data_IF_922867321376
#
_entry.id   IF_922867321376
#
_cell.length_a   1.000
_cell.length_b   1.000
_cell.length_c   1.000
_cell.angle_alpha   90.00
_cell.angle_beta   90.00
_cell.angle_gamma   90.00
#
_symmetry.space_group_name_H-M   'P 1'
#
loop_
_entity.id
_entity.type
_entity.pdbx_description
1 polymer ?
#
# COMPACT_ATOMS: atom_id res chain seq x y z
N UNK A 1 3.29 32.67 -13.57
CA UNK A 1 4.65 32.89 -13.72
C UNK A 1 5.34 31.38 -12.87
N UNK A 2 6.07 30.78 -13.68
CA UNK A 2 6.87 29.83 -13.27
C UNK A 2 7.38 30.17 -11.66
N UNK A 3 7.24 29.65 -10.70
CA UNK A 3 7.93 29.65 -9.64
C UNK A 3 9.18 28.99 -9.63
N UNK A 4 10.86 29.87 -9.40
CA UNK A 4 11.53 29.71 -9.67
C UNK A 4 12.31 29.39 -8.28
N UNK A 5 12.47 28.29 -7.85
CA UNK A 5 13.03 27.92 -6.69
C UNK A 5 14.71 27.42 -6.52
N UNK A 6 15.06 28.77 -5.56
CA UNK A 6 16.39 28.70 -5.24
C UNK A 6 16.94 28.01 -3.91
N UNK A 7 17.95 27.05 -4.10
CA UNK A 7 18.35 26.42 -3.12
C UNK A 7 19.95 27.03 -2.87
N UNK A 8 20.38 26.53 -1.44
CA UNK A 8 21.45 27.76 -0.71
C UNK A 8 22.30 26.58 0.12
N UNK A 9 23.83 26.35 -0.06
CA UNK A 9 24.28 25.84 0.85
C UNK A 9 24.86 26.23 2.24
N UNK A 10 24.60 26.38 3.20
CA UNK A 10 24.84 26.82 4.33
C UNK A 10 26.38 25.92 5.12
N UNK A 11 27.24 26.45 4.88
CA UNK A 11 28.52 26.03 5.34
C UNK A 11 29.08 27.42 6.44
N UNK A 12 28.36 27.49 7.79
CA UNK A 12 28.84 28.03 8.37
C UNK A 12 28.04 29.51 7.99
N UNK A 13 28.76 30.82 8.23
CA UNK A 13 27.81 32.02 8.22
C UNK A 13 27.50 32.71 7.15
N UNK A 14 27.71 32.26 6.12
CA UNK A 14 27.28 33.05 4.51
C UNK A 14 27.11 31.58 3.78
N UNK A 15 25.59 32.03 3.14
CA UNK A 15 25.04 30.89 2.05
C UNK A 15 25.13 31.24 0.93
N UNK A 16 25.57 30.43 0.50
CA UNK A 16 25.67 30.14 -1.29
C UNK A 16 24.63 29.44 -1.97
N UNK A 17 24.30 30.04 -2.99
CA UNK A 17 23.19 29.83 -3.69
C UNK A 17 23.96 28.59 -4.56
N UNK A 18 23.24 27.61 -4.93
CA UNK A 18 23.17 26.33 -5.75
C UNK A 18 23.25 26.16 -7.06
N UNK A 19 24.27 26.38 -8.11
CA UNK A 19 24.03 26.68 -9.53
C UNK A 19 23.47 25.57 -10.25
N UNK A 20 22.49 25.70 -10.98
CA UNK A 20 21.94 24.53 -12.05
C UNK A 20 23.13 23.92 -13.03
N UNK A 21 23.22 22.57 -12.16
CA UNK A 21 24.16 21.84 -13.10
C UNK A 21 23.02 21.12 -14.41
N UNK A 22 23.56 20.16 -15.51
CA UNK A 22 23.07 19.68 -16.35
C UNK A 22 22.98 18.56 -16.24
N UNK A 23 21.69 17.86 -15.90
CA UNK A 23 21.76 16.04 -15.91
C UNK A 23 22.50 15.83 -17.22
N UNK A 24 23.02 14.52 -16.43
CA UNK A 24 24.12 14.35 -18.03
C UNK A 24 23.64 13.15 -19.16
N UNK A 25 22.50 12.86 -18.55
CA UNK A 25 21.56 11.87 -19.56
C UNK A 25 20.47 11.10 -18.94
N UNK A 26 19.03 11.34 -19.81
CA UNK A 26 17.98 10.34 -19.37
C UNK A 26 18.11 8.89 -18.87
N UNK A 27 18.90 8.07 -19.18
CA UNK A 27 19.59 7.06 -18.61
C UNK A 27 20.00 7.18 -17.63
N UNK A 28 20.77 8.65 -17.05
CA UNK A 28 21.30 8.68 -15.82
C UNK A 28 20.20 8.95 -14.60
N UNK A 29 19.31 9.87 -15.13
CA UNK A 29 17.68 9.66 -14.03
C UNK A 29 16.87 8.25 -14.02
N UNK A 30 17.14 7.94 -15.05
CA UNK A 30 16.30 6.28 -14.95
C UNK A 30 17.12 5.67 -14.07
N UNK A 31 18.16 5.58 -13.91
CA UNK A 31 18.96 4.50 -13.56
C UNK A 31 19.09 4.96 -11.74
N UNK A 32 18.81 6.73 -11.33
CA UNK A 32 18.95 6.79 -9.78
C UNK A 32 17.51 6.57 -9.68
N UNK A 33 16.07 6.64 -10.43
CA UNK A 33 15.10 6.14 -10.40
C UNK A 33 14.54 4.98 -10.17
N UNK A 34 15.48 3.95 -10.80
CA UNK A 34 15.71 2.74 -10.40
C UNK A 34 16.27 2.15 -9.42
N UNK A 35 17.10 2.76 -8.94
CA UNK A 35 18.05 2.53 -7.47
C UNK A 35 17.21 2.83 -6.61
N UNK A 36 16.39 4.06 -6.80
CA UNK A 36 15.65 4.63 -5.66
C UNK A 36 14.75 5.06 -5.88
N UNK A 37 13.23 4.65 -6.08
CA UNK A 37 12.25 4.84 -6.65
C UNK A 37 11.38 6.50 -5.81
N UNK A 38 11.75 5.80 -4.39
CA UNK A 38 11.32 7.20 -3.19
C UNK A 38 11.22 8.55 -3.80
N UNK A 39 12.37 9.01 -4.66
CA UNK A 39 12.98 9.99 -5.40
C UNK A 39 11.20 10.97 -5.78
N UNK A 40 10.29 9.60 -6.14
CA UNK A 40 9.07 10.41 -6.61
C UNK A 40 8.33 10.96 -5.77
N UNK A 41 8.55 10.28 -4.24
CA UNK A 41 7.73 10.56 -3.44
C UNK A 41 7.01 9.85 -2.25
N UNK A 42 7.01 8.80 -2.95
CA UNK A 42 6.17 7.48 -2.54
C UNK A 42 7.13 6.38 -2.60
N UNK A 43 7.25 5.36 -1.53
CA UNK A 43 7.40 3.69 -1.82
C UNK A 43 7.36 3.03 -3.06
N UNK A 44 7.92 2.83 -3.93
CA UNK A 44 7.79 1.96 -4.87
C UNK A 44 8.24 1.06 -5.46
N UNK A 45 7.98 -0.44 -5.88
CA UNK A 45 8.83 -1.34 -5.91
C UNK A 45 8.97 -1.41 -7.99
N UNK A 46 9.85 -1.16 -8.17
CA UNK A 46 10.85 -1.56 -9.67
C UNK A 46 10.12 -2.41 -10.01
N UNK A 47 9.33 -2.88 -11.32
CA UNK A 47 9.45 -4.10 -11.49
C UNK A 47 9.69 -4.63 -13.10
N UNK A 48 10.05 -3.28 -13.69
CA UNK A 48 10.40 -3.29 -15.12
C UNK A 48 10.70 -2.38 -15.30
N UNK A 49 12.43 -2.44 -16.32
CA UNK A 49 12.96 -1.13 -16.89
C UNK A 49 13.19 -1.85 -18.31
N UNK A 50 12.95 -0.88 -19.52
CA UNK A 50 12.48 -0.44 -20.62
C UNK A 50 11.86 -1.49 -20.97
N UNK A 51 10.54 -1.95 -20.44
CA UNK A 51 9.60 -2.92 -20.44
C UNK A 51 9.09 -3.08 -22.41
N UNK A 52 9.01 -3.92 -23.36
CA UNK A 52 8.92 -3.94 -23.90
C UNK A 52 7.11 -3.79 -24.41
N UNK A 53 6.85 -3.00 -25.28
CA UNK A 53 5.23 -2.78 -25.74
C UNK A 53 4.83 -3.83 -26.76
N UNK A 54 3.65 -4.54 -26.75
CA UNK A 54 3.14 -5.31 -27.92
C UNK A 54 3.20 -4.28 -29.09
N UNK A 55 3.17 -2.78 -29.04
CA UNK A 55 3.39 -1.51 -29.98
C UNK A 55 5.02 -1.21 -30.65
N UNK A 56 5.73 -1.75 -29.89
CA UNK A 56 7.31 -1.84 -30.47
C UNK A 56 7.81 -0.82 -29.74
N UNK A 57 7.49 -0.75 -28.69
CA UNK A 57 8.19 1.00 -27.88
C UNK A 57 8.73 0.21 -26.54
N UNK A 58 9.39 0.88 -26.05
CA UNK A 58 9.54 0.34 -24.11
C UNK A 58 9.01 1.41 -23.48
N UNK A 59 8.86 0.84 -22.06
CA UNK A 59 8.31 2.28 -21.44
C UNK A 59 9.69 2.29 -20.32
N UNK A 60 9.99 3.37 -20.12
CA UNK A 60 11.22 3.67 -19.51
C UNK A 60 11.31 2.60 -18.09
N UNK A 61 10.61 2.46 -16.97
CA UNK A 61 10.18 1.78 -16.14
C UNK A 61 8.83 1.91 -15.76
N UNK A 62 8.44 0.31 -14.59
CA UNK A 62 6.94 -0.12 -15.05
C UNK A 62 7.17 0.13 -13.28
N UNK A 63 6.48 0.35 -12.41
CA UNK A 63 6.67 0.50 -10.83
C UNK A 63 5.15 -0.19 -10.64
N UNK A 64 4.87 -0.66 -8.95
CA UNK A 64 4.04 -0.81 -8.46
C UNK A 64 4.40 -0.21 -7.16
N UNK A 65 2.96 0.32 -6.67
CA UNK A 65 2.99 0.41 -4.93
C UNK A 65 2.09 -0.02 -4.21
N UNK A 66 2.76 -0.01 -3.09
CA UNK A 66 2.05 -1.04 -1.62
C UNK A 66 0.62 -1.52 -1.38
N UNK A 67 -0.28 -1.03 -2.48
CA UNK A 67 -1.40 -1.04 -3.45
C UNK A 67 -1.65 -1.90 -4.35
N UNK A 68 -0.59 -2.25 -5.17
CA UNK A 68 -0.59 -3.08 -6.30
C UNK A 68 -0.89 -2.37 -7.57
N UNK A 69 -1.41 -1.34 -7.43
CA UNK A 69 -1.22 -0.03 -8.75
C UNK A 69 -0.26 0.00 -9.43
N UNK A 70 -0.09 -0.15 -10.61
CA UNK A 70 0.72 0.29 -11.58
C UNK A 70 1.25 1.53 -12.01
N UNK A 71 2.55 1.70 -11.85
CA UNK A 71 3.04 3.10 -12.38
C UNK A 71 3.57 3.02 -13.18
N UNK A 72 2.98 3.79 -14.36
CA UNK A 72 3.74 3.94 -15.66
C UNK A 72 5.03 5.12 -15.33
N UNK A 73 5.85 5.31 -15.69
CA UNK A 73 6.99 6.04 -15.90
C UNK A 73 7.48 6.60 -16.83
N UNK A 74 7.65 7.40 -17.46
CA UNK A 74 8.18 7.79 -18.79
C UNK A 74 9.40 9.39 -18.59
N UNK A 75 10.47 9.05 -18.80
CA UNK A 75 11.82 10.18 -18.59
C UNK A 75 12.18 10.84 -19.62
N UNK A 76 12.23 12.29 -19.74
CA UNK A 76 12.65 12.95 -20.37
C UNK A 76 13.62 14.04 -20.16
N UNK A 77 15.10 13.84 -20.51
CA UNK A 77 16.36 14.91 -20.06
C UNK A 77 15.49 16.77 -20.35
N UNK A 78 15.52 16.38 -21.21
CA UNK A 78 14.67 18.12 -22.08
C UNK A 78 13.63 17.90 -21.76
N UNK A 79 13.38 19.48 -22.56
CA UNK A 79 12.08 20.27 -22.34
C UNK A 79 11.12 19.00 -23.35
N UNK A 80 10.11 18.74 -22.89
CA UNK A 80 9.34 17.17 -23.15
C UNK A 80 8.39 18.11 -23.91
N UNK A 81 8.68 17.29 -25.71
CA UNK A 81 7.74 17.53 -26.67
C UNK A 81 6.15 16.79 -26.35
N UNK A 82 5.00 17.65 -26.82
CA UNK A 82 4.11 16.56 -26.98
C UNK A 82 3.71 15.06 -26.97
N UNK A 83 4.91 14.95 -27.90
CA UNK A 83 4.47 13.73 -27.89
C UNK A 83 4.70 12.49 -26.90
N UNK A 84 5.41 12.87 -25.51
CA UNK A 84 5.29 11.93 -24.46
C UNK A 84 4.26 11.74 -24.14
N UNK A 85 3.14 12.34 -24.26
CA UNK A 85 2.05 12.54 -23.77
C UNK A 85 0.87 11.17 -24.47
N UNK A 86 1.25 11.83 -25.92
CA UNK A 86 0.98 10.33 -26.35
C UNK A 86 1.23 9.12 -26.50
N UNK A 87 3.29 9.20 -25.95
CA UNK A 87 3.53 8.19 -25.20
C UNK A 87 3.19 7.34 -24.26
N UNK A 88 3.28 8.01 -23.20
CA UNK A 88 2.36 7.37 -22.09
C UNK A 88 1.38 7.20 -22.16
N UNK A 89 0.39 7.66 -22.97
CA UNK A 89 -1.65 7.30 -22.82
C UNK A 89 -1.34 5.74 -23.83
N UNK A 90 -0.60 5.73 -24.96
CA UNK A 90 -0.36 4.21 -25.62
C UNK A 90 -0.08 3.23 -24.42
N UNK A 91 1.01 3.57 -23.62
CA UNK A 91 1.76 2.37 -22.67
C UNK A 91 0.78 2.13 -21.66
N UNK A 92 -0.07 3.36 -20.93
CA UNK A 92 -0.94 3.02 -20.53
C UNK A 92 -2.41 1.96 -21.25
N UNK A 93 -2.48 2.11 -22.09
CA UNK A 93 -3.16 0.99 -22.69
C UNK A 93 -2.89 -0.13 -23.40
N UNK A 94 -1.81 -0.99 -23.14
CA UNK A 94 -1.05 -2.12 -23.00
C UNK A 94 -0.67 -2.30 -21.50
N UNK A 95 -0.46 -1.78 -20.67
CA UNK A 95 0.10 -1.66 -19.14
C UNK A 95 -1.64 -2.25 -18.28
N UNK A 96 -2.96 -1.20 -18.74
CA UNK A 96 -3.78 -1.46 -18.26
C UNK A 96 -4.74 -3.02 -18.52
N UNK A 97 -4.21 -3.78 -19.76
CA UNK A 97 -4.54 -5.07 -20.22
C UNK A 97 -3.93 -6.01 -19.36
N UNK A 98 -2.92 -6.14 -18.59
CA UNK A 98 -2.06 -7.22 -17.50
C UNK A 98 -2.96 -7.48 -16.54
N UNK A 99 -3.27 -8.65 -16.83
CA UNK A 99 -3.60 -9.50 -15.65
C UNK A 99 -2.69 -9.60 -14.20
N UNK A 100 -3.14 -10.27 -13.39
CA UNK A 100 -1.90 -10.62 -12.20
C UNK A 100 -0.51 -11.53 -12.57
N UNK A 101 -0.87 -12.48 -12.30
CA UNK A 101 0.11 -13.61 -13.38
C UNK A 101 1.24 -12.91 -14.07
N UNK A 102 0.44 -12.22 -15.26
CA UNK A 102 1.36 -11.10 -16.48
C UNK A 102 2.20 -10.22 -15.59
N UNK A 103 1.63 -9.47 -14.80
CA UNK A 103 2.55 -8.51 -13.74
C UNK A 103 3.30 -9.62 -13.18
N UNK A 104 3.10 -10.32 -11.86
CA UNK A 104 4.35 -11.43 -11.49
C UNK A 104 5.38 -11.68 -12.20
N UNK A 105 4.71 -12.36 -13.09
CA UNK A 105 6.14 -12.78 -14.30
C UNK A 105 6.72 -11.55 -14.87
N UNK A 106 6.31 -10.70 -15.25
CA UNK A 106 6.75 -9.32 -15.58
C UNK A 106 7.89 -8.76 -14.53
N UNK A 107 7.32 -8.75 -13.46
CA UNK A 107 8.41 -8.50 -12.02
C UNK A 107 9.61 -9.18 -12.15
N UNK A 108 9.26 -10.91 -12.11
CA UNK A 108 9.74 -11.87 -11.70
C UNK A 108 11.23 -12.39 -12.95
N UNK A 109 10.93 -11.40 -13.80
CA UNK A 109 12.24 -11.18 -14.77
C UNK A 109 12.71 -10.25 -14.22
N UNK A 110 12.60 -9.02 -13.92
CA UNK A 110 13.65 -8.08 -13.58
C UNK A 110 13.83 -7.95 -11.97
N UNK A 111 13.26 -8.75 -11.42
CA UNK A 111 13.97 -8.53 -9.83
C UNK A 111 15.08 -9.42 -9.24
N UNK A 112 15.60 -9.72 -8.43
CA UNK A 112 16.61 -10.41 -8.17
C UNK A 112 16.06 -11.51 -7.11
N UNK A 113 14.86 -11.35 -6.50
CA UNK A 113 14.10 -12.32 -5.62
C UNK A 113 12.51 -12.46 -6.33
N UNK A 114 11.86 -13.17 -5.50
CA UNK A 114 10.77 -13.79 -5.48
C UNK A 114 9.68 -12.18 -5.80
N UNK A 115 8.89 -11.89 -6.62
CA UNK A 115 8.12 -10.28 -6.34
C UNK A 115 7.44 -10.67 -5.20
N UNK A 116 6.82 -11.88 -4.67
CA UNK A 116 6.06 -11.63 -3.14
C UNK A 116 7.28 -11.09 -1.92
N UNK A 117 8.33 -11.96 -2.36
CA UNK A 117 9.57 -11.36 -1.57
C UNK A 117 9.89 -9.77 -1.42
N UNK A 118 10.11 -8.90 -2.75
CA UNK A 118 10.83 -8.15 -2.61
C UNK A 118 9.61 -6.74 -2.78
N UNK A 119 8.53 -7.20 -2.43
CA UNK A 119 7.41 -6.72 -2.57
C UNK A 119 6.71 -6.41 -0.74
N UNK A 120 7.12 -7.29 -0.11
CA UNK A 120 7.27 -7.14 1.55
C UNK A 120 8.28 -6.84 1.91
N UNK A 121 9.51 -7.08 1.58
CA UNK A 121 10.85 -6.73 1.86
C UNK A 121 10.59 -4.81 1.98
N UNK A 122 9.72 -4.03 0.61
CA UNK A 122 9.83 -2.69 0.59
C UNK A 122 8.69 -2.30 0.94
N UNK A 123 7.18 -2.96 1.20
CA UNK A 123 6.21 -2.43 2.15
C UNK A 123 5.23 -3.06 3.11
N UNK A 124 6.54 -4.20 3.66
CA UNK A 124 6.13 -4.74 5.10
C UNK A 124 4.31 -5.10 5.00
N UNK A 125 4.48 -5.70 4.11
CA UNK A 125 3.05 -6.22 3.82
C UNK A 125 3.35 -7.30 2.23
N UNK A 126 2.21 -8.53 2.69
CA UNK A 126 1.67 -8.91 1.28
C UNK A 126 1.51 -8.49 0.01
N UNK A 127 1.69 -8.76 -1.07
CA UNK A 127 0.65 -7.94 -2.40
C UNK A 127 -0.55 -8.25 -2.25
N UNK A 128 -1.46 -7.26 -2.67
CA UNK A 128 -3.16 -7.67 -2.59
C UNK A 128 -3.22 -8.58 -3.87
N UNK A 129 -4.57 -9.33 -3.43
CA UNK A 129 -4.95 -10.44 -4.41
C UNK A 129 -5.52 -10.15 -6.04
N UNK A 130 -5.48 -8.49 -5.76
CA UNK A 130 -5.93 -8.32 -7.25
C UNK A 130 -4.51 -6.98 -7.07
N UNK A 131 -3.95 -7.20 -8.53
CA UNK A 131 -2.92 -5.88 -9.23
C UNK A 131 -3.57 -5.19 -9.88
N UNK A 132 -3.15 -4.70 -10.30
CA UNK A 132 -3.17 -3.18 -11.41
C UNK A 132 -5.10 -3.23 -11.46
N UNK A 133 -5.48 -2.35 -10.50
CA UNK A 133 -6.70 -2.05 -10.45
C UNK A 133 -6.56 -0.87 -10.84
N UNK A 134 -5.94 0.56 -10.58
CA UNK A 134 -5.38 1.55 -10.96
C UNK A 134 -4.04 1.54 -11.43
N UNK A 135 -4.40 2.62 -12.29
CA UNK A 135 -2.65 3.06 -12.99
C UNK A 135 -2.61 4.18 -12.48
N UNK A 136 -1.45 5.08 -12.81
CA UNK A 136 -0.42 5.88 -12.38
C UNK A 136 0.31 6.24 -13.56
N UNK A 137 0.62 7.47 -14.31
CA UNK A 137 1.19 8.09 -15.50
C UNK A 137 2.02 8.99 -14.82
N UNK A 138 3.26 8.95 -14.91
CA UNK A 138 4.23 10.17 -14.20
C UNK A 138 5.30 9.89 -15.67
N UNK A 139 5.04 11.69 -16.43
CA UNK A 139 5.89 12.37 -16.78
C UNK A 139 7.34 12.55 -15.85
N UNK A 140 8.35 12.11 -15.73
CA UNK A 140 9.56 12.70 -14.84
C UNK A 140 10.57 13.31 -16.41
N UNK A 141 10.75 14.72 -16.11
CA UNK A 141 11.43 15.62 -17.08
C UNK A 141 11.97 16.90 -15.92
N UNK A 142 13.08 17.43 -16.87
CA UNK A 142 13.79 18.90 -16.21
C UNK A 142 12.48 19.81 -16.68
N UNK A 143 11.95 19.53 -17.10
CA UNK A 143 10.48 20.76 -17.82
C UNK A 143 10.05 20.39 -18.31
N UNK A 144 8.62 20.77 -18.97
CA UNK A 144 7.43 20.55 -19.40
C UNK A 144 7.29 21.82 -21.01
N UNK A 145 7.33 21.41 -21.95
CA UNK A 145 6.30 22.86 -22.41
C UNK A 145 5.15 23.49 -22.53
N UNK A 146 4.82 24.40 -22.26
CA UNK A 146 3.58 24.94 -22.19
C UNK A 146 2.25 24.04 -23.00
N UNK A 147 2.64 23.53 -24.01
CA UNK A 147 1.45 22.87 -24.54
C UNK A 147 1.38 21.38 -24.10
N UNK A 148 2.44 20.68 -23.46
CA UNK A 148 2.54 19.81 -22.57
C UNK A 148 2.13 19.85 -21.47
N UNK A 149 1.97 20.79 -20.14
CA UNK A 149 1.24 21.17 -19.02
C UNK A 149 -0.09 21.48 -19.48
N UNK A 150 -0.14 22.44 -20.34
CA UNK A 150 -1.81 22.73 -20.51
C UNK A 150 -2.65 21.23 -21.31
N UNK A 151 -1.96 19.90 -21.73
CA UNK A 151 -2.38 18.75 -21.68
C UNK A 151 -2.21 17.91 -20.64
N UNK A 152 -1.45 17.78 -20.13
CA UNK A 152 -1.16 16.73 -19.00
C UNK A 152 -2.59 17.39 -17.74
N UNK A 153 -2.63 18.84 -17.62
CA UNK A 153 -3.14 19.81 -16.81
C UNK A 153 -4.94 19.29 -17.10
N UNK A 154 -5.22 19.32 -18.53
CA UNK A 154 -6.71 18.80 -19.48
C UNK A 154 -7.17 17.20 -19.13
N UNK A 155 -6.30 16.72 -18.73
CA UNK A 155 -6.38 15.27 -18.98
C UNK A 155 -6.80 15.03 -17.86
N UNK A 156 -6.44 15.37 -16.32
CA UNK A 156 -6.30 15.04 -15.44
C UNK A 156 -7.83 15.51 -14.99
N UNK A 157 -7.91 16.80 -15.51
CA UNK A 157 -9.56 17.40 -15.57
C UNK A 157 -10.67 16.11 -15.76
N UNK A 158 -10.42 15.46 -16.43
CA UNK A 158 -10.85 13.93 -16.99
C UNK A 158 -10.93 12.82 -16.37
N UNK A 159 -10.00 12.49 -15.14
CA UNK A 159 -9.46 11.80 -14.17
C UNK A 159 -8.75 10.81 -14.45
N UNK A 160 -8.19 11.31 -15.87
CA UNK A 160 -6.66 10.86 -16.18
C UNK A 160 -5.88 10.97 -15.32
N UNK A 161 -5.03 9.59 -14.71
CA UNK A 161 -3.96 9.80 -13.56
C UNK A 161 -2.92 10.07 -14.40
N UNK A 162 -2.83 11.14 -15.16
CA UNK A 162 -1.32 11.24 -15.40
C UNK A 162 -0.76 12.64 -14.54
N UNK A 163 0.30 12.55 -14.16
CA UNK A 163 1.05 14.02 -13.57
C UNK A 163 2.45 13.73 -14.28
N UNK A 164 3.00 15.35 -13.77
CA UNK A 164 4.59 15.70 -14.10
C UNK A 164 5.14 15.77 -13.00
N UNK A 165 6.53 15.26 -12.84
CA UNK A 165 7.33 15.37 -11.62
C UNK A 165 8.65 15.79 -12.41
N UNK A 166 9.15 17.00 -12.73
CA UNK A 166 10.40 18.12 -12.37
C UNK A 166 11.47 17.36 -11.54
N UNK A 167 12.78 17.22 -12.10
CA UNK A 167 14.11 17.23 -11.54
C UNK A 167 14.86 18.37 -11.99
N UNK A 168 15.33 18.92 -10.73
CA UNK A 168 16.41 20.03 -11.05
C UNK A 168 17.77 19.58 -10.83
N UNK A 169 18.46 19.21 -11.43
CA UNK A 169 20.05 19.22 -11.06
C UNK A 169 20.90 20.69 -10.29
N UNK A 170 21.58 20.41 -9.52
CA UNK A 170 22.41 21.62 -8.92
C UNK A 170 23.40 21.02 -8.50
N UNK A 171 24.67 21.91 -9.05
CA UNK A 171 26.17 21.53 -8.64
C UNK A 171 26.53 22.73 -7.83
N UNK A 172 27.29 22.26 -6.83
CA UNK A 172 28.44 22.87 -5.81
C UNK A 172 29.26 22.57 -5.75
N UNK A 173 30.98 22.68 -5.64
CA UNK A 173 31.95 22.23 -5.70
C UNK A 173 31.98 21.16 -6.48
N UNK A 174 32.68 19.72 -5.76
CA UNK A 174 32.70 18.52 -6.45
C UNK A 174 31.08 17.47 -5.69
N UNK A 175 29.79 18.70 -5.23
CA UNK A 175 28.74 17.82 -4.82
C UNK A 175 27.93 18.27 -5.66
N UNK A 176 26.97 17.05 -6.13
CA UNK A 176 25.10 17.38 -6.64
C UNK A 176 24.81 16.98 -6.00
N UNK A 177 23.15 17.57 -6.82
CA UNK A 177 22.11 17.60 -5.55
C UNK A 177 20.88 17.38 -6.76
N UNK A 178 20.12 16.61 -6.46
CA UNK A 178 18.52 16.52 -7.45
C UNK A 178 17.56 16.85 -6.42
N UNK A 179 16.84 17.54 -6.80
CA UNK A 179 15.71 18.24 -6.04
C UNK A 179 14.25 18.29 -7.29
N UNK A 180 13.26 17.76 -6.65
CA UNK A 180 11.84 17.54 -7.13
C UNK A 180 10.58 18.38 -6.78
N UNK A 181 10.42 18.49 -7.84
CA UNK A 181 9.22 19.61 -7.66
C UNK A 181 7.43 18.89 -8.54
N UNK A 182 6.69 18.91 -8.01
CA UNK A 182 5.34 18.17 -9.15
C UNK A 182 4.70 19.64 -10.03
N UNK A 183 4.16 19.10 -11.04
CA UNK A 183 3.35 20.25 -11.77
C UNK A 183 2.42 20.22 -11.54
N UNK A 184 1.65 19.72 -10.56
CA UNK A 184 0.50 19.80 -9.00
C UNK A 184 0.73 19.34 -7.91
N UNK A 185 0.71 19.66 -7.15
CA UNK A 185 0.62 18.81 -5.93
C UNK A 185 -0.16 17.86 -6.06
N UNK A 186 0.08 16.93 -4.69
CA UNK A 186 -0.83 15.56 -5.11
C UNK A 186 -2.25 15.63 -4.46
N UNK A 187 -2.70 16.66 -4.26
CA UNK A 187 -3.71 16.36 -3.06
C UNK A 187 -5.06 17.68 -3.68
N UNK A 188 -4.94 17.79 -4.66
CA UNK A 188 -6.08 18.78 -5.40
C UNK A 188 -7.32 17.79 -6.31
N UNK A 189 -8.30 17.24 -5.09
CA UNK A 189 -9.26 16.81 -5.90
C UNK A 189 -9.66 16.86 -6.98
N UNK A 190 -9.69 16.11 -8.29
CA UNK A 190 -10.29 16.80 -9.46
C UNK A 190 -11.97 16.29 -9.48
N UNK A 191 -12.79 17.38 -8.95
CA UNK A 191 -14.48 17.06 -8.96
C UNK A 191 -14.78 16.13 -10.56
N UNK A 192 -14.84 15.02 -10.28
CA UNK A 192 -15.61 14.05 -11.26
C UNK A 192 -17.34 14.73 -11.08
N UNK A 193 -17.84 14.10 -12.24
CA UNK A 193 -18.97 13.95 -12.98
C UNK A 193 -19.39 12.15 -12.62
N UNK A 194 -20.20 11.84 -11.80
CA UNK A 194 -19.75 10.59 -11.40
C UNK A 194 -20.53 9.54 -12.88
N UNK A 195 -19.16 8.57 -13.66
CA UNK A 195 -19.81 7.49 -14.43
C UNK A 195 -19.95 6.02 -13.47
N UNK A 196 -20.95 4.94 -13.66
CA UNK A 196 -20.81 4.06 -12.95
C UNK A 196 -19.64 3.12 -13.47
N UNK A 197 -19.09 2.52 -12.58
CA UNK A 197 -18.34 1.41 -12.76
C UNK A 197 -18.47 1.01 -11.50
N UNK A 198 -18.74 -0.66 -11.37
CA UNK A 198 -19.43 -1.82 -10.87
C UNK A 198 -17.77 -1.43 -9.59
N UNK A 199 -18.02 -0.81 -8.31
CA UNK A 199 -16.85 -1.70 -7.38
C UNK A 199 -15.57 -0.83 -6.97
N UNK A 200 -15.99 0.46 -6.42
CA UNK A 200 -14.81 1.34 -6.15
C UNK A 200 -14.38 0.87 -5.06
N UNK A 201 -12.77 0.47 -4.68
CA UNK A 201 -12.28 0.75 -3.41
C UNK A 201 -12.28 2.45 -3.16
N UNK A 202 -12.76 2.70 -1.84
CA UNK A 202 -12.20 4.03 -1.87
C UNK A 202 -11.39 4.05 -1.05
N UNK A 203 -10.73 5.17 -1.33
CA UNK A 203 -9.18 6.09 -0.34
C UNK A 203 -9.11 5.20 0.45
N UNK A 204 -8.42 5.60 1.64
CA UNK A 204 -7.67 4.47 2.21
C UNK A 204 -8.60 5.34 3.81
N UNK A 205 -9.23 5.24 4.49
CA UNK A 205 -9.95 6.20 5.97
C UNK A 205 -8.78 6.33 6.87
N UNK A 206 -7.85 5.60 6.85
CA UNK A 206 -6.70 5.71 7.99
C UNK A 206 -6.50 4.70 9.28
N UNK A 207 -8.15 3.95 9.06
CA UNK A 207 -8.70 3.30 10.29
C UNK A 207 -8.99 2.08 10.41
N UNK A 208 -9.42 1.50 9.23
CA UNK A 208 -10.38 0.29 9.11
C UNK A 208 -9.56 -0.83 8.65
N UNK A 209 -9.16 -1.53 9.31
CA UNK A 209 -8.41 -2.95 8.65
C UNK A 209 -9.84 -4.50 8.82
N UNK A 210 -9.40 -4.93 7.94
CA UNK A 210 -9.96 -6.42 7.76
C UNK A 210 -8.88 -7.23 8.31
N UNK A 211 -9.74 -8.54 9.23
CA UNK A 211 -9.05 -9.46 10.00
C UNK A 211 -9.34 -10.60 9.85
N UNK A 212 -8.69 -11.85 9.05
CA UNK A 212 -9.06 -12.74 8.70
C UNK A 212 -8.44 -13.62 10.46
N UNK A 213 -10.09 -14.24 10.73
CA UNK A 213 -9.65 -15.11 12.03
C UNK A 213 -10.04 -16.28 11.53
N UNK A 214 -8.48 -17.37 11.97
CA UNK A 214 -9.20 -18.82 11.66
C UNK A 214 -9.88 -19.45 13.07
N UNK A 215 -11.01 -20.01 13.09
CA UNK A 215 -11.44 -20.55 13.70
C UNK A 215 -11.80 -22.31 13.24
N UNK A 216 -11.00 -23.09 14.16
CA UNK A 216 -10.18 -24.84 14.33
C UNK A 216 -8.84 -24.58 13.91
N UNK A 217 -8.49 -25.88 13.67
CA UNK A 217 -7.18 -26.09 13.65
C UNK A 217 -5.80 -25.54 14.87
N UNK A 218 -6.61 -25.43 15.86
CA UNK A 218 -5.51 -24.63 17.08
C UNK A 218 -6.05 -23.12 17.02
N UNK A 219 -6.81 -22.57 17.08
CA UNK A 219 -7.67 -21.57 17.47
C UNK A 219 -8.99 -22.22 17.88
N UNK A 220 -9.62 -20.80 18.69
CA UNK A 220 -10.81 -20.95 18.34
C UNK A 220 -11.49 -19.12 18.79
N UNK A 221 -12.50 -19.09 18.46
CA UNK A 221 -13.07 -17.64 18.22
C UNK A 221 -13.83 -17.36 19.54
N UNK A 222 -13.94 -18.57 20.29
CA UNK A 222 -14.55 -18.36 21.93
C UNK A 222 -13.90 -17.74 22.37
N UNK A 223 -12.38 -18.49 22.63
CA UNK A 223 -11.22 -17.04 23.70
C UNK A 223 -11.14 -15.86 22.90
N UNK A 224 -10.84 -15.80 21.38
CA UNK A 224 -11.01 -14.26 20.91
C UNK A 224 -11.90 -13.45 21.46
N UNK A 225 -12.98 -13.44 21.60
CA UNK A 225 -13.95 -13.18 21.79
C UNK A 225 -14.29 -12.68 23.26
N UNK A 226 -13.50 -13.66 23.87
CA UNK A 226 -13.89 -13.70 25.37
C UNK A 226 -13.07 -13.08 26.27
N UNK A 227 -11.45 -13.25 25.78
CA UNK A 227 -10.29 -12.32 25.63
C UNK A 227 -10.23 -11.24 25.24
N UNK A 228 -10.51 -11.21 24.26
CA UNK A 228 -10.08 -9.52 23.30
C UNK A 228 -9.01 -9.91 23.13
N UNK A 229 -8.99 -10.28 21.64
CA UNK A 229 -7.68 -10.93 20.67
C UNK A 229 -7.89 -11.33 19.40
N UNK A 230 -7.13 -11.14 18.60
CA UNK A 230 -6.59 -11.22 17.16
C UNK A 230 -5.72 -12.26 17.30
N UNK A 231 -5.78 -13.76 16.16
CA UNK A 231 -4.25 -14.25 16.10
C UNK A 231 -4.55 -14.91 14.92
N UNK A 232 -3.20 -14.65 14.55
CA UNK A 232 -2.46 -15.71 13.25
C UNK A 232 -1.37 -15.79 13.19
N UNK A 233 -1.20 -17.48 12.36
CA UNK A 233 0.53 -18.08 12.53
C UNK A 233 0.32 -19.34 11.93
N UNK A 234 1.10 -20.15 12.14
CA UNK A 234 1.57 -21.53 11.30
C UNK A 234 2.11 -21.63 10.35
N UNK A 235 2.68 -20.33 9.83
CA UNK A 235 3.61 -20.23 8.68
C UNK A 235 3.82 -18.69 8.90
N UNK A 236 5.17 -18.15 8.21
CA UNK A 236 5.38 -17.04 8.07
C UNK A 236 4.31 -15.95 7.23
N UNK A 237 3.83 -16.56 6.56
CA UNK A 237 2.55 -15.78 5.46
C UNK A 237 1.62 -15.80 6.03
N UNK A 238 1.00 -16.27 7.52
CA UNK A 238 0.12 -15.83 8.11
C UNK A 238 -0.14 -15.16 9.32
N UNK A 239 1.52 -15.18 9.90
CA UNK A 239 1.82 -14.15 11.01
C UNK A 239 2.18 -12.84 10.76
N UNK A 240 2.74 -12.57 9.51
CA UNK A 240 3.07 -10.82 9.07
C UNK A 240 2.61 -9.95 8.59
N UNK A 241 0.99 -10.70 7.53
CA UNK A 241 0.09 -9.62 7.76
C UNK A 241 -0.69 -9.14 9.00
N UNK A 242 -0.93 -10.13 10.14
CA UNK A 242 -1.19 -9.65 11.31
C UNK A 242 -0.48 -8.83 12.17
N UNK A 243 1.12 -9.11 12.07
CA UNK A 243 2.22 -8.24 12.29
C UNK A 243 1.81 -6.50 11.94
N UNK A 244 1.46 -6.16 11.02
CA UNK A 244 1.65 -5.02 10.68
C UNK A 244 0.26 -3.85 11.16
N UNK A 245 -0.83 -4.84 11.60
CA UNK A 245 -1.87 -4.18 12.27
C UNK A 245 -0.73 -2.93 13.82
N UNK A 246 -1.77 -1.91 13.04
CA UNK A 246 -1.13 -0.93 13.91
C UNK A 246 -1.86 -0.77 15.34
N UNK A 247 -1.45 0.03 16.67
CA UNK A 247 -1.76 0.28 17.88
C UNK A 247 -3.35 1.17 17.53
N UNK A 248 -4.47 1.39 17.77
CA UNK A 248 -5.28 2.22 17.75
C UNK A 248 -6.36 1.83 16.19
N UNK A 249 -5.88 0.84 15.85
CA UNK A 249 -6.50 0.08 14.40
C UNK A 249 -7.90 -0.34 14.87
N UNK A 250 -8.76 0.43 14.14
CA UNK A 250 -9.93 -0.32 13.75
C UNK A 250 -10.08 -1.82 13.09
N UNK A 251 -10.61 -2.72 14.12
CA UNK A 251 -10.34 -4.18 13.26
C UNK A 251 -11.71 -4.42 13.06
N UNK A 252 -12.12 -5.05 11.74
CA UNK A 252 -13.18 -5.66 11.73
C UNK A 252 -12.97 -7.07 10.93
N UNK A 253 -13.34 -7.96 12.25
CA UNK A 253 -12.74 -9.51 12.10
C UNK A 253 -14.00 -10.48 11.92
N UNK A 254 -13.45 -10.78 10.37
CA UNK A 254 -14.06 -12.22 9.71
C UNK A 254 -13.39 -13.25 9.44
N UNK A 255 -14.61 -14.47 10.23
CA UNK A 255 -14.00 -15.92 9.81
C UNK A 255 -14.46 -16.58 8.71
N UNK A 256 -13.66 -16.90 8.11
CA UNK A 256 -13.81 -17.70 6.80
C UNK A 256 -14.76 -18.85 6.63
N UNK A 257 -15.69 -19.07 5.65
CA UNK A 257 -17.14 -19.41 5.35
C UNK A 257 -18.19 -19.21 6.76
N UNK A 258 -18.08 -18.22 7.79
CA UNK A 258 -19.22 -18.04 8.53
C UNK A 258 -19.57 -16.14 7.80
N UNK A 259 -18.36 -15.38 7.90
CA UNK A 259 -18.80 -13.59 7.93
C UNK A 259 -18.33 -13.26 9.10
N UNK A 260 -18.20 -11.63 9.54
CA UNK A 260 -17.97 -10.73 10.33
C UNK A 260 -18.31 -11.03 11.47
N UNK A 261 -17.76 -11.22 12.43
CA UNK A 261 -18.26 -11.53 13.77
C UNK A 261 -17.98 -10.49 15.01
N UNK A 262 -16.90 -9.82 14.74
CA UNK A 262 -16.51 -8.36 15.08
C UNK A 262 -15.92 -7.24 14.72
N UNK A 263 -16.21 -5.98 15.54
CA UNK A 263 -15.68 -4.68 15.44
C UNK A 263 -14.87 -4.36 16.73
N UNK A 264 -13.50 -4.20 16.78
CA UNK A 264 -12.88 -3.37 17.86
C UNK A 264 -11.36 -2.93 17.82
N UNK A 265 -10.55 -2.48 18.47
CA UNK A 265 -9.70 -1.19 18.56
C UNK A 265 -8.55 -1.94 19.14
N UNK A 266 -7.34 -2.17 18.14
CA UNK A 266 -6.08 -2.99 18.55
C UNK A 266 -5.40 -1.96 19.30
N UNK A 267 -5.16 -3.10 20.96
CA UNK A 267 -4.63 -2.24 22.16
C UNK A 267 -2.88 -2.17 22.33
N UNK A 268 -2.35 -2.88 21.36
CA UNK A 268 -0.68 -3.22 21.73
C UNK A 268 -0.60 -3.91 19.87
N UNK A 269 0.90 -4.00 20.12
CA UNK A 269 1.31 -4.60 18.86
C UNK A 269 1.31 -5.92 18.62
N UNK A 270 1.54 -7.04 17.47
CA UNK A 270 1.34 -8.58 17.39
C UNK A 270 2.37 -8.43 18.59
N UNK A 271 2.27 -9.70 19.42
CA UNK A 271 3.66 -10.25 20.65
C UNK A 271 3.28 -12.19 20.06
N UNK A 272 3.85 -12.93 20.25
CA UNK A 272 3.85 -14.11 20.17
C UNK A 272 2.96 -14.49 21.42
N UNK A 273 2.08 -15.64 21.07
CA UNK A 273 1.42 -15.93 22.05
C UNK A 273 1.94 -16.74 23.22
N UNK A 274 2.71 -16.91 23.39
CA UNK A 274 3.78 -16.78 24.56
C UNK A 274 4.29 -16.00 25.91
N UNK A 275 4.03 -15.01 24.57
CA UNK A 275 4.53 -13.65 25.35
C UNK A 275 3.43 -13.00 25.58
N UNK A 276 2.06 -13.00 24.80
CA UNK A 276 0.80 -12.37 24.64
C UNK A 276 0.48 -11.79 25.92
N UNK A 277 -0.69 -10.44 26.24
CA UNK A 277 -1.17 -10.13 27.22
C UNK A 277 -2.10 -9.48 26.59
N UNK A 278 -3.27 -9.60 27.19
CA UNK A 278 -4.42 -8.94 26.99
C UNK A 278 -5.59 -8.54 28.19
N UNK A 279 -5.92 -7.25 27.77
CA UNK A 279 -6.65 -6.32 28.50
C UNK A 279 -8.12 -7.22 29.02
N UNK A 280 -8.28 -7.26 30.22
CA UNK A 280 -8.86 -7.74 31.25
C UNK A 280 -9.73 -6.65 31.93
N UNK A 281 -10.76 -6.76 32.99
CA UNK A 281 -11.44 -5.93 33.52
C UNK A 281 -10.39 -5.73 34.83
N UNK A 282 -9.79 -6.84 35.77
CA UNK A 282 -8.23 -6.46 36.74
C UNK A 282 -6.85 -6.31 36.07
N UNK A 283 -6.79 -5.58 34.58
CA UNK A 283 -5.91 -5.15 34.16
C UNK A 283 -4.80 -5.62 32.97
N UNK A 284 -4.03 -6.00 32.59
CA UNK A 284 -3.12 -7.02 31.14
C UNK A 284 -2.68 -7.66 32.17
N UNK A 285 -3.38 -9.43 31.34
CA UNK A 285 -3.16 -10.40 32.26
C UNK A 285 -2.40 -11.38 30.82
N UNK A 286 -1.33 -12.12 31.35
CA UNK A 286 -0.81 -13.47 30.15
C UNK A 286 -1.53 -14.27 29.78
N UNK A 287 -2.14 -14.07 28.35
CA UNK A 287 -3.44 -14.62 27.39
C UNK A 287 -2.96 -16.71 27.43
N UNK A 288 -1.65 -16.98 27.85
CA UNK A 288 -1.43 -18.23 27.76
C UNK A 288 -1.67 -18.70 29.50
N UNK A 289 -1.81 -18.15 30.23
CA UNK A 289 -2.04 -18.38 31.57
C UNK A 289 -4.01 -19.10 31.92
N UNK A 290 -4.58 -18.04 30.97
CA UNK A 290 -5.72 -17.65 30.80
C UNK A 290 -6.74 -19.46 30.54
N UNK A 291 -7.57 -19.29 30.87
CA UNK A 291 -8.68 -20.76 30.47
C UNK A 291 -8.97 -20.61 29.24
N UNK A 292 -8.55 -21.13 28.16
CA UNK A 292 -8.51 -21.50 26.77
C UNK A 292 -8.87 -22.27 26.07
N UNK A 293 -9.65 -22.64 25.20
CA UNK A 293 -10.49 -23.74 23.95
C UNK A 293 -9.44 -24.29 23.25
N UNK A 294 -8.46 -23.47 22.50
CA UNK A 294 -7.45 -23.77 21.80
C UNK A 294 -6.13 -23.61 22.37
N UNK A 295 -4.93 -24.31 21.58
CA UNK A 295 -3.60 -24.09 21.92
C UNK A 295 -2.46 -23.46 21.37
N UNK A 296 -3.39 -22.59 20.37
CA UNK A 296 -1.94 -21.41 20.39
C UNK A 296 -0.64 -22.01 19.61
N UNK A 297 -0.56 -22.83 19.24
CA UNK A 297 0.82 -23.61 18.68
C UNK A 297 0.43 -24.75 17.68
N UNK A 298 1.70 -23.86 16.90
CA UNK A 298 1.62 -24.64 15.41
C UNK A 298 3.23 -25.94 15.15
N UNK A 299 3.91 -25.34 16.04
CA UNK A 299 4.84 -26.19 16.56
C UNK A 299 4.99 -27.71 17.04
N UNK A 300 5.29 -29.09 16.24
CA UNK A 300 5.53 -30.13 16.51
C UNK A 300 5.73 -30.13 18.35
N UNK A 301 5.38 -30.98 19.09
CA UNK A 301 5.49 -31.50 20.23
C UNK A 301 7.08 -31.74 20.49
N UNK A 302 8.00 -30.62 21.31
CA UNK A 302 9.36 -31.21 21.10
C UNK A 302 10.52 -29.98 20.07
N UNK A 303 9.22 -29.42 19.54
CA UNK A 303 10.20 -28.71 18.34
C UNK A 303 10.78 -27.63 19.22
N UNK A 304 11.62 -26.51 18.60
CA UNK A 304 11.44 -25.11 19.17
C UNK A 304 10.74 -24.27 18.13
N UNK A 305 10.26 -23.32 19.50
CA UNK A 305 9.36 -22.50 19.03
C UNK A 305 10.20 -20.89 17.98
N UNK A 306 10.06 -20.46 17.04
CA UNK A 306 10.48 -20.05 15.86
C UNK A 306 9.17 -18.62 15.81
N UNK A 307 9.54 -17.24 15.52
CA UNK A 307 8.91 -16.64 15.01
C UNK A 307 7.93 -16.88 13.68
N UNK A 308 8.54 -18.10 13.06
CA UNK A 308 8.26 -18.61 11.97
C UNK A 308 7.05 -19.88 11.56
N UNK A 309 6.87 -20.15 12.75
CA UNK A 309 6.35 -21.41 13.44
C UNK A 309 5.30 -20.46 14.70
N UNK A 310 5.19 -19.71 14.35
CA UNK A 310 4.66 -19.16 16.23
C UNK A 310 2.89 -18.58 16.06
N UNK A 311 2.08 -18.64 16.79
CA UNK A 311 1.08 -18.24 17.13
C UNK A 311 1.20 -16.35 17.48
N UNK A 312 0.85 -15.64 16.20
CA UNK A 312 0.72 -14.19 16.57
C UNK A 312 -0.37 -13.49 17.37
N UNK A 313 -0.43 -12.95 18.56
CA UNK A 313 -1.80 -12.23 19.44
C UNK A 313 -1.57 -10.84 18.57
N UNK A 314 -3.02 -10.18 18.51
CA UNK A 314 -2.85 -8.88 18.89
C UNK A 314 -4.11 -8.71 20.24
N UNK A 315 -3.81 -8.45 20.95
CA UNK A 315 -4.72 -7.41 21.66
C UNK A 315 -5.34 -6.54 21.13
N UNK A 316 -7.35 -6.67 21.25
CA UNK A 316 -8.25 -5.80 21.14
C UNK A 316 -9.35 -5.42 22.02
N UNK A 317 -9.49 -4.36 22.23
CA UNK A 317 -11.17 -4.00 22.75
C UNK A 317 -12.08 -4.25 21.86
N UNK A 318 -13.13 -5.16 22.07
CA UNK A 318 -13.94 -5.35 21.14
C UNK A 318 -15.22 -4.27 21.81
N UNK A 319 -15.83 -3.26 20.53
CA UNK A 319 -16.58 -2.23 20.17
C UNK A 319 -18.09 -3.11 20.20
N UNK A 320 -18.04 -4.36 19.58
CA UNK A 320 -19.43 -5.33 19.63
C UNK A 320 -18.62 -6.35 18.93
N UNK A 321 -19.11 -7.73 19.23
CA UNK A 321 -18.81 -8.92 19.09
C UNK A 321 -19.89 -9.57 19.32
N UNK A 322 -19.65 -10.74 17.99
CA UNK A 322 -20.85 -11.83 18.12
C UNK A 322 -20.43 -13.23 17.86
N UNK A 323 -20.74 -14.40 18.83
CA UNK A 323 -20.66 -16.00 18.61
C UNK A 323 -20.60 -15.94 16.75
N UNK A 324 -19.53 -17.18 16.36
CA UNK A 324 -19.97 -17.69 15.04
C UNK A 324 -20.98 -17.83 14.97
N UNK A 325 -21.90 -18.27 15.42
CA UNK A 325 -23.16 -18.15 14.61
C UNK A 325 -24.04 -16.93 14.62
N UNK A 326 -23.47 -16.07 15.35
CA UNK A 326 -24.17 -14.44 14.79
C UNK A 326 -23.10 -13.86 14.02
N UNK A 327 -22.65 -14.88 12.92
CA UNK A 327 -21.63 -14.22 12.02
C UNK A 327 -22.58 -13.32 11.10
N UNK A 328 -22.05 -12.10 10.08
CA UNK A 328 -22.30 -11.59 9.60
C UNK A 328 -21.86 -11.39 8.02
N UNK A 329 -22.99 -12.10 6.81
CA UNK A 329 -22.45 -11.94 5.51
C UNK A 329 -23.48 -11.50 4.69
N UNK A 330 -23.13 -10.97 3.42
CA UNK A 330 -24.17 -10.42 2.43
C UNK A 330 -23.31 -10.96 0.99
N UNK A 331 -23.84 -11.23 0.36
CA UNK A 331 -23.18 -11.45 -1.00
C UNK A 331 -22.58 -10.34 -1.43
N UNK A 332 -21.54 -9.98 -1.87
CA UNK A 332 -20.66 -8.86 -2.32
C UNK A 332 -19.60 -8.36 -1.33
N UNK A 333 -19.87 -8.91 -0.03
CA UNK A 333 -18.62 -8.28 0.90
C UNK A 333 -17.38 -9.03 0.55
N UNK A 334 -16.32 -8.16 1.37
CA UNK A 334 -15.03 -8.16 1.07
C UNK A 334 -15.01 -9.58 2.17
N UNK A 335 -13.93 -10.38 1.60
CA UNK A 335 -12.99 -11.14 2.28
C UNK A 335 -11.97 -11.61 2.00
N UNK A 336 -10.38 -11.69 2.86
CA UNK A 336 -9.54 -11.65 2.14
C UNK A 336 -8.55 -12.97 2.50
N UNK A 337 -7.53 -13.82 2.14
CA UNK A 337 -7.03 -14.48 1.98
C UNK A 337 -6.28 -14.50 3.11
N UNK A 338 -5.40 -12.85 3.10
CA UNK A 338 -4.24 -12.50 4.36
C UNK A 338 -4.64 -12.37 6.02
N UNK A 339 -4.55 -12.48 6.74
CA UNK A 339 -4.72 -12.57 8.22
C UNK A 339 -4.84 -10.63 8.44
N UNK A 340 -4.41 -10.28 7.81
CA UNK A 340 -5.06 -8.66 7.78
C UNK A 340 -4.81 -8.19 6.79
N UNK A 341 -5.52 -6.79 6.44
CA UNK A 341 -5.31 -6.06 5.34
C UNK A 341 -6.63 -4.54 5.55
N UNK A 342 -5.95 -3.70 4.76
CA UNK A 342 -6.81 -2.27 4.82
C UNK A 342 -7.94 -2.75 4.59
N UNK A 343 -9.24 -2.44 4.91
CA UNK A 343 -10.78 -2.49 4.57
C UNK A 343 -10.90 -1.30 3.85
N UNK A 344 -11.14 -1.41 2.96
CA UNK A 344 -11.60 -0.42 1.73
C UNK A 344 -12.81 -0.34 0.86
N UNK A 345 -13.41 -1.70 0.82
CA UNK A 345 -14.40 -1.28 -0.09
C UNK A 345 -15.71 -0.46 0.70
N UNK A 346 -16.16 0.29 0.15
CA UNK A 346 -17.54 0.89 1.12
C UNK A 346 -18.84 -0.13 1.02
N UNK A 347 -18.77 -0.55 0.14
CA UNK A 347 -20.52 -1.63 -0.01
C UNK A 347 -19.89 -2.15 1.44
N UNK A 348 -18.77 -2.98 1.64
CA UNK A 348 -18.52 -3.39 3.06
C UNK A 348 -18.43 -2.53 4.67
N UNK A 349 -18.05 -1.69 4.43
CA UNK A 349 -17.83 -0.52 5.66
C UNK A 349 -19.24 -0.25 5.58
N UNK A 350 -20.09 0.06 4.56
CA UNK A 350 -21.54 0.60 5.22
C UNK A 350 -22.26 -0.37 5.99
N UNK A 351 -22.05 -1.64 4.97
CA UNK A 351 -22.86 -3.07 5.64
C UNK A 351 -22.70 -3.10 6.93
N UNK A 352 -21.32 -2.93 7.51
CA UNK A 352 -20.29 -3.40 8.47
C UNK A 352 -20.72 -2.24 9.69
N UNK A 353 -20.85 -0.90 9.46
CA UNK A 353 -21.46 0.47 10.24
C UNK A 353 -22.53 0.00 10.43
N UNK A 354 -23.92 -0.27 9.79
CA UNK A 354 -25.05 -0.56 9.98
C UNK A 354 -25.34 -2.19 11.22
N UNK A 355 -24.52 -2.88 11.05
CA UNK A 355 -24.39 -4.42 11.42
C UNK A 355 -24.44 -3.77 12.83
N UNK A 356 -23.15 -3.22 12.92
CA UNK A 356 -22.37 -3.51 14.30
C UNK A 356 -22.53 -1.85 15.24
N UNK A 357 -23.87 -1.24 14.46
CA UNK A 357 -24.11 0.45 15.14
C UNK A 357 -23.33 1.03 15.45
N UNK A 358 -22.28 1.21 14.03
CA UNK A 358 -21.17 2.19 14.57
C UNK A 358 -21.85 3.30 14.06
N UNK A 359 -22.23 4.42 15.03
CA UNK A 359 -22.46 5.81 14.48
C UNK A 359 -21.27 6.26 14.41
N UNK A 360 -21.31 7.67 13.40
CA UNK A 360 -19.43 7.77 13.09
C UNK A 360 -20.04 8.73 14.32
N UNK A 361 -19.64 9.00 15.22
CA UNK A 361 -18.96 10.01 16.11
C UNK A 361 -17.89 10.56 15.85
N UNK A 362 -17.36 11.39 14.66
CA UNK A 362 -16.59 12.29 14.13
C UNK A 362 -16.71 12.75 13.06
N UNK A 363 -17.64 13.75 13.64
CA UNK A 363 -17.79 14.94 12.22
C UNK A 363 -17.68 16.13 13.49
N UNK A 364 -17.05 16.24 14.27
CA UNK A 364 -16.68 17.91 14.21
C UNK A 364 -15.46 18.12 14.80
#
# INVERSE_FOLDING_TARGET
MPVEMGLWRIDGARPRRLTAGVLPTEQTLESYLATDPSLLGEPLLVIGRQVPTAYGKYIDLLAIDGDGNLHVLELKRDRTPREVVAQILDYASWVAGLDRDQVIDLANRHLDEPFETAFDSLFDSSPPDELNAELTLTIVATNLDPSSERIVTYLRGFGVPINAVFFSYLEDDERRYLARSWLVAGDEPTSRPAGKRSGKRADWNGRDWFVSFGDGLGRSWEDGERYGFVSAGGDAWYSRTLRSLPVGARVFVHIPKAGYVAVGETLATATRFDEAQVRLDDGWQPLAALPLHATYRHAAEGAPVTDDNSEFVVPVHWLRSSPRSGAYWEKGMFANQNSACKLRQEFTLERLARHFDLDDAAAE
#
